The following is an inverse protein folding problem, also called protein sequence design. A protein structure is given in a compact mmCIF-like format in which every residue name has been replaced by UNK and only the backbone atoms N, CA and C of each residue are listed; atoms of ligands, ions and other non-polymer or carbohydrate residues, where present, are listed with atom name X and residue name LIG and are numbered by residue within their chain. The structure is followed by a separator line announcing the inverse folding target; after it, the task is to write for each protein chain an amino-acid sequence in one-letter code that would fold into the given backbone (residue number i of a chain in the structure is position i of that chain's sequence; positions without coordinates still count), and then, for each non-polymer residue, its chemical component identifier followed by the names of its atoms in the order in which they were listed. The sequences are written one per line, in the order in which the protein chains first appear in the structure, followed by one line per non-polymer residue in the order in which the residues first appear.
data_IF_679450191845
#
_entry.id   IF_679450191845
#
_cell.length_a   1.000
_cell.length_b   1.000
_cell.length_c   1.000
_cell.angle_alpha   90.00
_cell.angle_beta   90.00
_cell.angle_gamma   90.00
#
_symmetry.space_group_name_H-M   'P 1'
#
loop_
_entity.id
_entity.type
_entity.pdbx_description
1 polymer ?
#
# COMPACT_ATOMS: atom_id res chain seq x y z
N UNK A 1 12.38 88.49 14.13
CA UNK A 1 13.87 88.12 13.94
C UNK A 1 13.81 86.61 13.70
N UNK A 2 14.22 85.52 12.96
CA UNK A 2 14.61 85.55 11.97
C UNK A 2 13.83 84.82 10.50
N UNK A 3 13.94 85.16 9.38
CA UNK A 3 13.12 84.19 8.37
C UNK A 3 14.53 83.10 7.91
N UNK A 4 13.82 81.97 7.76
CA UNK A 4 14.68 80.86 7.14
C UNK A 4 13.84 80.04 6.46
N UNK A 5 14.73 80.55 4.86
CA UNK A 5 13.79 80.15 3.27
C UNK A 5 13.18 79.37 3.45
N UNK A 6 12.41 78.90 2.34
CA UNK A 6 12.00 77.24 1.74
C UNK A 6 12.61 76.71 1.25
N UNK A 7 11.94 75.45 1.31
CA UNK A 7 12.51 74.40 0.44
C UNK A 7 11.41 73.92 -0.32
N UNK A 8 12.01 73.73 -1.63
CA UNK A 8 10.76 73.56 -2.70
C UNK A 8 10.95 71.66 -2.70
N UNK A 9 9.73 71.07 -3.19
CA UNK A 9 10.18 69.42 -3.04
C UNK A 9 10.50 69.03 -4.23
N UNK A 10 11.29 69.17 -5.19
CA UNK A 10 11.74 68.19 -5.82
C UNK A 10 11.16 66.76 -6.38
N UNK A 11 10.15 66.68 -7.02
CA UNK A 11 9.54 65.52 -7.38
C UNK A 11 9.91 64.37 -7.62
N UNK A 12 10.60 63.87 -6.94
CA UNK A 12 10.89 62.15 -7.24
C UNK A 12 9.34 60.72 -8.00
N UNK A 13 9.79 60.81 -8.76
CA UNK A 13 9.01 59.99 -9.69
C UNK A 13 9.27 58.42 -9.54
N UNK A 14 8.70 57.72 -8.54
CA UNK A 14 8.85 56.31 -8.12
C UNK A 14 8.44 55.72 -9.48
N UNK A 15 9.28 55.48 -10.14
CA UNK A 15 9.61 54.28 -10.94
C UNK A 15 8.29 53.08 -10.10
N UNK A 16 7.49 52.75 -10.52
CA UNK A 16 6.58 51.21 -10.43
C UNK A 16 8.01 50.13 -10.42
N UNK A 17 8.60 49.59 -9.39
CA UNK A 17 9.25 48.26 -9.50
C UNK A 17 7.68 47.24 -9.27
N UNK A 18 7.17 46.80 -10.24
CA UNK A 18 6.20 45.64 -10.55
C UNK A 18 6.72 44.71 -9.61
N UNK A 19 6.52 44.49 -8.62
CA UNK A 19 6.85 43.33 -7.84
C UNK A 19 5.84 42.49 -7.98
N UNK A 20 6.12 41.33 -8.92
CA UNK A 20 5.97 39.99 -9.31
C UNK A 20 5.77 39.33 -7.93
N UNK A 21 4.52 39.24 -6.87
CA UNK A 21 4.13 38.84 -5.94
C UNK A 21 4.37 36.63 -6.58
N UNK A 22 5.68 36.55 -6.47
CA UNK A 22 5.76 34.82 -6.80
C UNK A 22 4.94 33.90 -6.01
N UNK A 23 3.48 34.41 -6.29
CA UNK A 23 2.70 33.00 -5.61
C UNK A 23 3.74 31.61 -5.49
N UNK A 24 4.13 31.77 -4.40
CA UNK A 24 4.99 30.14 -4.36
C UNK A 24 3.67 28.88 -4.01
N UNK A 25 3.51 28.44 -5.83
CA UNK A 25 2.69 27.71 -6.43
C UNK A 25 2.89 26.48 -5.21
N UNK A 26 2.48 25.70 -4.33
CA UNK A 26 2.65 24.72 -3.43
C UNK A 26 2.53 23.29 -4.77
N UNK A 27 3.69 22.79 -5.23
CA UNK A 27 4.13 21.78 -5.52
C UNK A 27 2.82 20.83 -5.22
N UNK A 28 2.65 19.66 -6.26
CA UNK A 28 1.82 18.68 -6.25
C UNK A 28 2.54 17.58 -6.54
N UNK A 29 2.10 16.24 -5.53
CA UNK A 29 3.37 14.80 -5.90
C UNK A 29 2.96 14.14 -6.91
N UNK A 30 3.74 14.33 -8.13
CA UNK A 30 3.24 13.46 -9.76
C UNK A 30 3.04 11.79 -8.84
N UNK A 31 3.30 11.28 -7.35
CA UNK A 31 2.86 10.19 -7.03
C UNK A 31 1.37 9.68 -6.76
N UNK A 32 0.56 10.73 -6.76
CA UNK A 32 -0.85 10.85 -6.26
C UNK A 32 -1.69 10.85 -7.75
N UNK A 33 -1.30 11.29 -9.02
CA UNK A 33 -1.58 11.33 -10.21
C UNK A 33 -1.73 10.08 -11.12
N UNK A 34 -2.58 9.70 -11.62
CA UNK A 34 -2.98 9.31 -13.39
C UNK A 34 -2.27 10.19 -14.23
N UNK A 35 -1.84 9.47 -14.94
CA UNK A 35 -1.27 10.63 -16.74
C UNK A 35 -2.83 11.68 -16.82
N UNK A 36 -3.49 11.14 -17.10
CA UNK A 36 -4.75 11.93 -17.23
C UNK A 36 -4.82 13.32 -15.64
N UNK A 37 -5.11 12.98 -15.04
CA UNK A 37 -5.69 13.84 -14.05
C UNK A 37 -3.69 14.83 -13.78
N UNK A 38 -3.05 14.14 -14.30
CA UNK A 38 -1.49 14.98 -14.07
C UNK A 38 -1.74 16.04 -15.26
N UNK A 39 -1.98 15.72 -15.94
CA UNK A 39 -2.17 16.44 -17.40
C UNK A 39 -3.07 17.61 -17.02
N UNK A 40 -3.94 17.10 -16.76
CA UNK A 40 -5.19 18.32 -16.63
C UNK A 40 -4.59 19.42 -14.93
N UNK A 41 -4.13 18.86 -14.03
CA UNK A 41 -3.05 19.75 -13.05
C UNK A 41 -2.26 20.64 -13.98
N UNK A 42 -1.55 19.85 -14.63
CA UNK A 42 -0.73 21.40 -15.28
C UNK A 42 -1.49 22.22 -16.11
N UNK A 43 -2.09 21.76 -16.64
CA UNK A 43 -2.71 22.49 -17.77
C UNK A 43 -3.94 23.48 -17.15
N UNK A 44 -4.16 23.53 -16.09
CA UNK A 44 -4.86 24.46 -15.32
C UNK A 44 -4.03 25.18 -14.61
N UNK A 45 -2.67 25.14 -14.22
CA UNK A 45 -1.61 25.90 -13.67
C UNK A 45 -0.98 26.82 -15.03
N UNK A 46 -0.71 26.15 -16.21
CA UNK A 46 -0.06 26.89 -17.00
C UNK A 46 -0.97 27.20 -18.55
N UNK A 47 -2.07 26.70 -18.38
CA UNK A 47 -3.12 27.03 -20.18
C UNK A 47 -2.78 26.37 -20.98
N UNK A 48 -1.27 25.65 -20.85
CA UNK A 48 -0.87 24.80 -22.06
C UNK A 48 0.05 23.72 -21.72
N UNK A 49 0.35 22.94 -22.78
CA UNK A 49 1.20 22.09 -22.44
C UNK A 49 0.61 20.63 -22.07
N UNK A 50 -0.53 20.46 -22.74
CA UNK A 50 -0.91 18.79 -22.43
C UNK A 50 -0.16 17.64 -23.34
N UNK A 51 0.32 17.83 -24.30
CA UNK A 51 1.38 17.15 -25.04
C UNK A 51 2.47 16.76 -24.13
N UNK A 52 3.50 17.96 -23.92
CA UNK A 52 4.75 17.90 -22.74
C UNK A 52 4.50 17.28 -21.34
N UNK A 53 3.36 17.69 -20.92
CA UNK A 53 2.94 16.92 -19.68
C UNK A 53 3.11 15.31 -19.72
N UNK A 54 2.10 14.95 -20.80
CA UNK A 54 1.96 13.02 -21.10
C UNK A 54 3.55 12.90 -20.74
N UNK A 55 4.42 13.43 -21.23
CA UNK A 55 5.75 12.82 -21.97
C UNK A 55 6.72 12.63 -20.96
N UNK A 56 6.41 13.64 -19.86
CA UNK A 56 7.03 13.98 -18.31
C UNK A 56 6.50 12.85 -17.87
N UNK A 57 5.17 12.66 -17.83
CA UNK A 57 4.74 11.79 -16.61
C UNK A 57 5.33 10.18 -17.12
N UNK A 58 4.80 9.73 -18.41
CA UNK A 58 5.26 8.95 -19.09
C UNK A 58 6.46 8.59 -18.75
N UNK A 59 7.79 9.41 -18.75
CA UNK A 59 9.33 9.46 -18.94
C UNK A 59 9.71 8.62 -16.94
N UNK A 60 8.87 9.80 -16.57
CA UNK A 60 9.48 9.55 -15.14
C UNK A 60 8.99 8.27 -14.77
N UNK A 61 7.33 7.78 -14.73
CA UNK A 61 7.50 6.58 -14.45
C UNK A 61 7.78 5.33 -15.05
N UNK A 62 8.54 5.20 -16.71
CA UNK A 62 8.90 4.26 -17.08
C UNK A 62 10.57 3.93 -16.45
N UNK A 63 10.79 5.37 -16.54
CA UNK A 63 12.23 5.93 -16.72
C UNK A 63 13.12 5.56 -15.35
N UNK A 64 12.12 6.37 -14.43
CA UNK A 64 12.68 6.45 -12.95
C UNK A 64 13.51 8.24 -12.66
N UNK A 65 13.63 8.60 -13.60
CA UNK A 65 14.17 9.89 -13.75
C UNK A 65 13.86 10.86 -15.02
N UNK A 66 14.52 11.83 -15.01
CA UNK A 66 14.21 13.40 -15.35
C UNK A 66 15.52 13.00 -16.39
N UNK A 67 16.56 12.82 -16.31
CA UNK A 67 17.21 12.69 -17.05
C UNK A 67 17.38 12.05 -18.52
N UNK A 68 17.57 12.90 -20.02
CA UNK A 68 17.13 12.07 -21.19
C UNK A 68 16.05 12.86 -21.29
N UNK A 69 15.18 13.12 -20.84
CA UNK A 69 13.85 13.80 -21.14
C UNK A 69 14.05 14.76 -22.41
N UNK A 70 15.12 15.68 -22.40
CA UNK A 70 15.44 16.77 -23.27
C UNK A 70 15.65 16.26 -24.59
N UNK A 71 16.08 14.90 -24.62
CA UNK A 71 16.05 13.90 -25.99
C UNK A 71 14.17 14.09 -26.82
N UNK A 72 13.33 13.95 -25.83
CA UNK A 72 11.82 13.63 -25.81
C UNK A 72 11.29 14.99 -26.63
N UNK A 73 11.79 15.90 -26.23
CA UNK A 73 10.56 17.31 -26.84
C UNK A 73 11.79 18.30 -27.40
N UNK A 74 10.96 19.26 -28.55
CA UNK A 74 11.29 20.08 -29.28
C UNK A 74 12.06 20.97 -28.53
N UNK A 75 13.19 22.15 -28.78
CA UNK A 75 13.73 22.78 -28.07
C UNK A 75 12.96 24.24 -27.61
N UNK A 76 12.27 24.36 -28.09
CA UNK A 76 11.04 25.46 -28.27
C UNK A 76 10.27 25.20 -26.62
N UNK A 77 10.42 23.82 -26.56
CA UNK A 77 8.94 23.44 -25.82
C UNK A 77 10.45 23.25 -23.86
N UNK A 78 11.84 23.29 -23.92
CA UNK A 78 12.68 23.08 -23.01
C UNK A 78 12.01 24.29 -21.54
N UNK A 79 12.06 25.21 -21.77
CA UNK A 79 11.47 26.60 -21.26
C UNK A 79 10.39 26.13 -20.55
N UNK A 80 9.10 25.48 -21.19
CA UNK A 80 7.74 25.13 -20.94
C UNK A 80 7.93 24.01 -19.74
N UNK A 81 8.70 22.50 -20.23
CA UNK A 81 8.82 21.54 -19.75
C UNK A 81 9.62 21.75 -18.39
N UNK A 82 10.37 22.81 -17.86
CA UNK A 82 10.87 22.91 -16.75
C UNK A 82 10.22 23.73 -15.93
N UNK A 83 8.92 24.55 -16.54
CA UNK A 83 8.26 25.16 -15.47
C UNK A 83 7.18 23.83 -14.86
N UNK A 84 6.79 22.85 -15.65
CA UNK A 84 6.37 21.71 -15.36
C UNK A 84 7.12 20.99 -14.12
N UNK A 85 8.17 20.84 -14.34
CA UNK A 85 9.24 20.14 -13.41
C UNK A 85 9.26 21.20 -12.16
N UNK A 86 9.17 22.17 -12.16
CA UNK A 86 9.46 23.32 -10.81
C UNK A 86 8.24 23.25 -10.25
N UNK A 87 6.81 23.13 -10.41
CA UNK A 87 5.50 22.33 -10.30
C UNK A 87 4.72 21.61 -9.75
N UNK A 88 6.01 20.63 -9.83
CA UNK A 88 6.22 18.68 -9.44
C UNK A 88 6.65 19.00 -8.30
N UNK A 89 6.32 17.82 -7.63
CA UNK A 89 7.00 17.30 -6.11
C UNK A 89 7.16 15.79 -6.72
N UNK A 90 8.27 15.54 -7.57
CA UNK A 90 9.27 14.06 -7.50
C UNK A 90 9.63 13.50 -6.53
N UNK A 91 9.81 14.55 -5.20
CA UNK A 91 10.22 13.72 -4.15
C UNK A 91 9.93 12.27 -3.30
N UNK A 92 10.98 11.58 -3.22
CA UNK A 92 11.03 10.14 -2.54
C UNK A 92 10.89 10.50 -0.93
N UNK A 93 10.36 9.57 -0.28
CA UNK A 93 10.60 9.09 0.59
C UNK A 93 12.03 8.69 1.10
N UNK A 94 12.77 8.95 1.89
CA UNK A 94 14.37 8.28 2.47
C UNK A 94 13.89 6.89 2.65
N UNK A 95 15.25 6.08 2.10
CA UNK A 95 15.13 4.71 2.70
C UNK A 95 16.06 4.79 3.96
N UNK A 96 15.46 4.40 4.96
CA UNK A 96 15.81 4.49 6.48
C UNK A 96 16.89 3.35 6.52
N UNK A 97 16.32 2.35 6.23
CA UNK A 97 16.58 0.87 6.27
C UNK A 97 16.70 -0.25 5.38
N UNK A 98 17.29 -1.65 5.38
CA UNK A 98 17.14 -2.80 4.50
C UNK A 98 17.72 -3.50 5.05
N UNK A 99 17.16 -4.85 4.98
CA UNK A 99 17.70 -5.81 5.39
C UNK A 99 17.48 -6.94 4.31
N UNK A 100 17.92 -8.05 4.56
CA UNK A 100 18.09 -9.40 3.97
C UNK A 100 17.89 -10.35 3.92
N UNK A 101 17.45 -11.68 3.69
CA UNK A 101 17.39 -13.24 4.01
C UNK A 101 17.08 -13.82 2.38
N UNK A 102 18.39 -14.26 2.27
CA UNK A 102 18.38 -14.70 0.69
C UNK A 102 18.13 -14.33 -0.33
N UNK A 103 17.24 -13.90 -1.42
CA UNK A 103 16.31 -12.62 -2.44
C UNK A 103 15.26 -12.19 -1.65
N UNK A 104 14.82 -12.75 0.10
CA UNK A 104 13.55 -11.60 0.31
C UNK A 104 14.27 -10.45 1.01
N UNK A 105 13.70 -9.22 0.98
CA UNK A 105 14.57 -8.13 1.07
C UNK A 105 13.19 -6.98 2.15
N UNK A 106 13.41 -6.51 3.38
CA UNK A 106 12.46 -5.82 3.62
C UNK A 106 13.09 -4.24 3.94
N UNK A 107 12.82 -3.51 3.64
CA UNK A 107 13.24 -1.36 3.51
C UNK A 107 12.11 -0.92 4.19
N UNK A 108 12.91 -0.10 4.73
CA UNK A 108 12.23 1.23 5.57
C UNK A 108 12.54 2.46 4.57
N UNK A 109 11.11 2.81 4.32
CA UNK A 109 10.57 4.54 3.80
C UNK A 109 10.29 5.57 5.05
N UNK A 110 11.45 6.57 5.41
CA UNK A 110 10.80 7.40 5.98
C UNK A 110 10.28 8.51 5.42
N UNK A 111 8.89 8.81 5.84
CA UNK A 111 8.45 10.11 5.72
C UNK A 111 8.36 11.36 5.59
N UNK A 112 7.86 12.01 5.11
CA UNK A 112 8.08 13.89 5.69
C UNK A 112 7.97 13.83 6.79
N UNK A 113 7.02 13.17 7.66
CA UNK A 113 6.67 13.87 8.89
C UNK A 113 7.79 12.93 9.78
N UNK A 114 8.39 12.41 9.24
CA UNK A 114 9.48 11.70 10.47
C UNK A 114 9.16 10.13 10.75
N UNK A 115 8.09 10.13 10.32
CA UNK A 115 7.33 8.45 10.59
C UNK A 115 7.67 7.63 9.30
N UNK A 116 8.00 5.67 9.74
CA UNK A 116 8.68 5.21 8.52
C UNK A 116 7.16 4.19 8.64
N UNK A 117 7.47 3.41 7.33
CA UNK A 117 6.81 2.21 7.07
C UNK A 117 7.95 1.10 6.44
N UNK A 118 7.19 0.03 6.69
CA UNK A 118 8.09 -1.25 5.69
C UNK A 118 7.07 -2.07 4.74
N UNK A 119 7.96 -2.56 3.91
CA UNK A 119 8.23 -2.65 2.50
C UNK A 119 8.88 -4.31 2.49
N UNK A 120 7.93 -5.46 1.52
CA UNK A 120 9.10 -6.26 1.54
C UNK A 120 9.11 -6.78 0.20
N UNK A 121 10.31 -7.17 -0.64
CA UNK A 121 10.20 -7.40 -2.08
C UNK A 121 9.99 -9.08 -1.43
N UNK A 122 9.76 -10.22 -2.00
CA UNK A 122 8.99 -11.46 -1.34
C UNK A 122 9.48 -11.89 -3.33
N UNK A 123 10.81 -13.03 -2.92
CA UNK A 123 10.42 -13.84 -4.85
C UNK A 123 9.32 -15.27 -4.64
N UNK A 124 9.14 -15.12 -5.75
CA UNK A 124 7.88 -16.48 -5.79
C UNK A 124 8.07 -16.94 -6.78
N UNK A 125 7.65 -17.70 -7.14
CA UNK A 125 7.54 -18.73 -8.48
C UNK A 125 7.38 -17.66 -9.89
N UNK A 126 6.09 -17.60 -9.58
CA UNK A 126 5.78 -16.16 -10.44
C UNK A 126 6.18 -15.02 -10.86
N UNK A 127 7.40 -14.83 -10.04
CA UNK A 127 8.46 -13.18 -10.17
C UNK A 127 8.38 -12.78 -8.44
N UNK A 128 8.85 -11.75 -8.59
CA UNK A 128 9.16 -10.95 -7.68
C UNK A 128 7.37 -10.09 -7.34
N UNK A 129 7.40 -10.27 -5.64
CA UNK A 129 6.08 -9.89 -5.32
C UNK A 129 6.34 -8.37 -4.12
N UNK A 130 6.33 -7.57 -4.53
CA UNK A 130 5.87 -6.33 -3.32
C UNK A 130 5.10 -6.49 -2.09
N UNK A 131 4.91 -6.36 -1.25
CA UNK A 131 4.16 -6.62 0.03
C UNK A 131 4.23 -4.83 0.36
N UNK A 132 2.74 -4.16 -0.09
CA UNK A 132 3.12 -2.81 0.71
C UNK A 132 2.74 -2.49 1.64
N UNK A 133 2.56 -1.39 2.69
CA UNK A 133 1.75 -0.74 3.84
C UNK A 133 0.85 0.04 2.75
N UNK A 134 -0.06 0.20 3.50
CA UNK A 134 -1.55 1.13 3.49
C UNK A 134 -1.40 2.18 4.77
N UNK A 135 -1.00 1.95 6.07
CA UNK A 135 -1.10 2.76 6.81
C UNK A 135 0.55 2.46 8.27
N UNK A 136 0.25 3.81 8.49
CA UNK A 136 1.26 3.86 9.82
C UNK A 136 0.78 3.14 10.86
N UNK A 137 0.97 1.77 11.44
CA UNK A 137 0.27 1.29 12.77
C UNK A 137 -1.28 0.63 11.81
N UNK A 138 -2.10 0.08 12.74
CA UNK A 138 -3.03 -0.56 12.37
C UNK A 138 -4.08 -0.56 13.13
N UNK A 139 -5.61 -0.07 13.13
CA UNK A 139 -6.51 0.05 14.35
C UNK A 139 -6.99 -1.56 14.57
N UNK A 140 -6.84 -2.10 13.23
CA UNK A 140 -8.06 -3.81 13.41
C UNK A 140 -7.62 -4.41 15.21
N UNK A 141 -6.12 -3.94 15.31
CA UNK A 141 -5.76 -4.87 16.52
C UNK A 141 -5.77 -6.19 16.60
N UNK A 142 -5.63 -7.04 15.66
CA UNK A 142 -4.85 -8.58 15.71
C UNK A 142 -3.66 -8.89 16.74
N UNK A 143 -3.96 -9.81 17.41
CA UNK A 143 -3.44 -9.59 18.72
C UNK A 143 -1.84 -10.30 18.37
N UNK A 144 -1.88 -11.21 17.16
CA UNK A 144 -0.81 -12.19 16.16
C UNK A 144 -0.10 -11.27 15.77
N UNK A 145 -0.76 -9.90 15.21
CA UNK A 145 0.39 -8.61 14.32
C UNK A 145 1.11 -7.56 15.09
N UNK A 146 2.09 -7.65 14.64
CA UNK A 146 2.64 -6.64 15.43
C UNK A 146 2.19 -5.07 15.11
N UNK A 147 1.90 -4.61 13.56
CA UNK A 147 1.42 -3.64 13.33
C UNK A 147 0.09 -3.66 14.06
N UNK A 148 -0.54 -4.22 14.33
CA UNK A 148 -2.21 -4.54 14.89
C UNK A 148 -1.48 -4.21 16.73
N UNK A 149 -0.55 -4.27 17.04
CA UNK A 149 -0.58 -3.93 18.84
C UNK A 149 0.79 -2.64 18.16
N UNK A 150 0.75 -1.85 17.71
CA UNK A 150 1.37 -0.67 17.63
C UNK A 150 -0.24 0.77 17.38
N UNK A 151 -1.27 -0.12 17.14
CA UNK A 151 -2.69 0.85 17.07
C UNK A 151 -2.20 1.69 15.83
N UNK A 152 -3.53 2.24 14.76
CA UNK A 152 -3.18 3.44 13.91
C UNK A 152 -2.73 4.91 14.28
N UNK A 153 -1.28 4.67 13.72
CA UNK A 153 -1.07 6.40 13.92
C UNK A 153 -1.17 7.43 12.95
N UNK A 154 -1.81 7.02 11.53
CA UNK A 154 -2.39 7.67 10.47
C UNK A 154 -2.41 7.09 9.40
N UNK A 155 -3.25 7.37 8.38
CA UNK A 155 -3.77 6.59 7.19
C UNK A 155 -1.86 7.50 6.22
N UNK A 156 -1.77 6.47 4.82
CA UNK A 156 -0.77 6.57 3.92
C UNK A 156 -1.69 6.90 3.15
N UNK A 157 -0.94 8.40 2.28
CA UNK A 157 -1.42 9.38 0.78
C UNK A 157 -1.17 7.76 -0.07
N UNK A 158 -2.07 8.15 -1.07
CA UNK A 158 -1.91 7.34 -2.51
C UNK A 158 -0.43 7.66 -3.02
N UNK A 159 0.39 8.75 -2.69
CA UNK A 159 1.28 9.41 -3.01
C UNK A 159 2.77 8.24 -1.92
N UNK A 160 2.59 8.07 -1.28
CA UNK A 160 3.30 7.24 -0.50
C UNK A 160 3.37 5.73 -0.27
N UNK A 161 2.13 5.53 -0.63
CA UNK A 161 2.09 4.21 -1.23
C UNK A 161 2.62 3.61 -2.93
N UNK A 162 2.76 4.59 -3.56
CA UNK A 162 2.92 4.65 -4.85
C UNK A 162 4.37 4.42 -5.32
N UNK A 163 5.01 5.43 -4.30
CA UNK A 163 6.52 5.35 -3.71
C UNK A 163 7.03 4.09 -3.24
N UNK A 164 6.33 3.36 -2.44
CA UNK A 164 6.96 2.31 -1.95
C UNK A 164 7.36 1.25 -3.60
N UNK A 165 6.34 1.48 -4.62
CA UNK A 165 6.79 0.55 -5.66
C UNK A 165 7.83 1.06 -6.77
N UNK A 166 7.80 2.63 -7.12
CA UNK A 166 8.92 3.19 -7.46
C UNK A 166 9.98 3.24 -6.83
N UNK A 167 10.60 2.51 -5.26
CA UNK A 167 11.37 3.04 -4.89
C UNK A 167 12.27 1.40 -5.30
N UNK A 168 11.34 0.44 -5.19
CA UNK A 168 11.56 -1.04 -5.15
C UNK A 168 12.28 -0.93 -6.76
N UNK A 169 11.58 -0.16 -7.69
CA UNK A 169 11.60 -0.99 -9.23
C UNK A 169 12.97 0.02 -9.78
N UNK A 170 13.19 1.35 -9.17
CA UNK A 170 14.10 2.28 -9.82
C UNK A 170 15.08 2.29 -9.06
N UNK A 171 15.03 2.35 -7.36
CA UNK A 171 16.28 2.41 -6.63
C UNK A 171 16.71 0.78 -6.07
N UNK A 172 15.60 0.07 -6.03
CA UNK A 172 16.36 -1.29 -5.73
C UNK A 172 16.28 -1.61 -7.30
N UNK A 173 16.01 -1.56 -8.25
CA UNK A 173 15.84 -1.85 -9.85
C UNK A 173 15.68 -3.42 -9.67
N UNK A 174 14.55 -3.93 -9.06
CA UNK A 174 13.70 -4.92 -8.75
C UNK A 174 12.53 -5.50 -9.73
N UNK A 175 12.42 -6.11 -10.88
CA UNK A 175 11.45 -6.18 -12.12
C UNK A 175 10.01 -6.95 -10.74
N UNK A 176 9.43 -5.78 -10.54
CA UNK A 176 8.39 -5.90 -9.82
C UNK A 176 7.10 -7.01 -10.86
N UNK A 177 6.60 -7.76 -10.30
CA UNK A 177 5.44 -8.51 -11.23
C UNK A 177 4.14 -8.25 -10.41
N UNK A 178 3.98 -8.74 -8.94
CA UNK A 178 2.72 -8.43 -8.28
C UNK A 178 3.26 -7.69 -7.44
N UNK A 179 1.60 -7.41 -6.65
CA UNK A 179 1.32 -6.18 -5.62
C UNK A 179 0.59 -7.05 -4.65
N UNK A 180 0.85 -7.24 -3.31
CA UNK A 180 -0.14 -7.49 -1.89
C UNK A 180 -0.45 -6.23 -1.06
N UNK A 181 -0.91 -5.82 -0.74
CA UNK A 181 -1.48 -4.78 -0.05
C UNK A 181 -2.14 -6.14 1.42
N UNK A 182 -0.40 -6.50 2.11
CA UNK A 182 -0.47 -7.25 3.38
C UNK A 182 0.68 -6.84 4.20
N UNK A 183 1.03 -5.28 3.88
CA UNK A 183 2.07 -4.82 4.72
C UNK A 183 2.02 -4.23 5.91
N UNK A 184 1.68 -3.14 6.12
CA UNK A 184 1.31 -2.48 7.61
C UNK A 184 -0.29 -1.65 7.22
N UNK A 185 -0.71 -1.95 8.11
CA UNK A 185 -2.33 -1.86 8.15
C UNK A 185 -3.38 -2.35 7.43
N UNK A 186 -4.74 -1.80 7.61
CA UNK A 186 -5.76 -2.43 7.42
C UNK A 186 -5.75 -1.58 5.60
N UNK A 187 -5.79 -2.29 4.39
CA UNK A 187 -6.38 -1.20 3.25
C UNK A 187 -7.53 -0.46 3.26
N UNK A 188 -8.46 -1.62 3.09
CA UNK A 188 -9.78 -1.31 2.84
C UNK A 188 -10.17 -0.06 4.45
N UNK A 189 -9.49 -0.04 5.61
CA UNK A 189 -9.86 1.02 6.24
C UNK A 189 -9.09 2.69 5.67
N UNK A 190 -8.27 2.50 4.74
CA UNK A 190 -7.36 3.59 4.05
C UNK A 190 -8.25 3.89 2.40
N UNK A 191 -9.26 2.97 2.20
CA UNK A 191 -9.87 2.92 0.79
C UNK A 191 -9.18 3.82 -0.42
N UNK A 192 -9.82 5.11 -0.02
CA UNK A 192 -9.75 6.22 -1.39
C UNK A 192 -8.59 6.24 -1.71
N UNK A 193 -7.20 6.74 -0.58
CA UNK A 193 -5.88 6.53 -0.62
C UNK A 193 -5.26 5.03 -1.75
N UNK A 194 -5.97 4.10 -0.89
CA UNK A 194 -5.32 2.68 -1.73
C UNK A 194 -5.87 2.56 -3.26
N UNK A 195 -7.29 2.77 -3.23
CA UNK A 195 -7.72 3.05 -4.56
C UNK A 195 -7.19 3.95 -5.55
N UNK A 196 -6.76 5.08 -4.91
CA UNK A 196 -5.94 6.22 -5.58
C UNK A 196 -4.60 5.63 -6.35
N UNK A 197 -4.37 5.05 -5.25
CA UNK A 197 -2.47 4.38 -5.39
C UNK A 197 -2.57 3.39 -6.41
N UNK A 198 -3.99 2.25 -6.32
CA UNK A 198 -4.40 1.40 -7.88
C UNK A 198 -3.75 1.79 -9.08
N UNK A 199 -5.14 2.97 -9.24
CA UNK A 199 -5.01 3.58 -10.76
C UNK A 199 -3.78 4.45 -10.82
N UNK A 200 -3.13 4.79 -10.16
CA UNK A 200 -1.63 5.39 -10.79
C UNK A 200 -1.06 4.32 -10.94
N UNK A 201 -0.78 3.09 -10.38
CA UNK A 201 -0.15 2.31 -10.61
C UNK A 201 -0.42 1.29 -11.70
N UNK A 202 -1.82 1.14 -11.88
CA UNK A 202 -2.09 0.48 -13.24
C UNK A 202 -2.55 1.35 -14.65
N UNK A 203 -1.69 2.07 -14.19
CA UNK A 203 -2.06 3.68 -15.15
C UNK A 203 -0.93 2.95 -16.58
N UNK A 204 -1.62 2.76 -17.91
CA UNK A 204 -0.91 2.34 -19.21
C UNK A 204 0.35 2.77 -19.78
N UNK A 205 -0.16 4.50 -19.38
CA UNK A 205 1.01 5.69 -19.39
C UNK A 205 2.29 5.72 -18.17
N UNK A 206 1.94 5.02 -17.42
CA UNK A 206 2.85 5.10 -16.18
C UNK A 206 3.50 3.83 -15.87
N UNK A 207 2.84 2.86 -14.76
CA UNK A 207 3.98 1.89 -14.72
C UNK A 207 3.29 0.87 -15.13
N UNK A 208 2.02 0.26 -15.08
CA UNK A 208 1.21 -0.03 -16.97
C UNK A 208 1.31 -1.56 -15.69
N UNK A 209 0.81 -1.85 -14.46
CA UNK A 209 0.64 -3.10 -13.92
C UNK A 209 -0.61 -3.61 -13.97
N UNK A 210 -0.68 -4.68 -14.45
CA UNK A 210 -2.26 -5.67 -14.85
C UNK A 210 -2.93 -5.48 -13.32
N UNK A 211 -4.10 -5.25 -13.38
CA UNK A 211 -5.14 -5.16 -12.10
C UNK A 211 -4.92 -6.44 -11.52
N UNK A 212 -4.74 -7.61 -12.26
CA UNK A 212 -4.82 -8.67 -11.99
C UNK A 212 -3.76 -9.34 -11.05
N UNK A 213 -2.93 -8.67 -10.99
CA UNK A 213 -1.98 -8.33 -10.34
C UNK A 213 -1.35 -8.20 -8.82
N UNK A 214 -2.64 -7.01 -8.36
CA UNK A 214 -2.82 -6.43 -7.70
C UNK A 214 -3.62 -7.73 -6.61
N UNK A 215 -3.08 -7.76 -5.39
CA UNK A 215 -4.38 -7.92 -4.26
C UNK A 215 -4.55 -7.53 -3.24
N UNK A 216 -5.76 -6.78 -2.97
CA UNK A 216 -6.14 -6.04 -1.59
C UNK A 216 -6.13 -7.29 -0.35
N UNK A 217 -5.94 -7.13 0.88
CA UNK A 217 -6.12 -7.85 1.36
C UNK A 217 -6.77 -7.32 2.52
N UNK A 218 -7.92 -7.86 3.57
CA UNK A 218 -8.34 -7.54 4.23
C UNK A 218 -8.49 -7.92 5.81
N UNK A 219 -8.54 -7.99 6.71
CA UNK A 219 -8.92 -8.37 8.35
C UNK A 219 -10.39 -8.82 8.60
N UNK A 220 -11.14 -8.38 7.27
CA UNK A 220 -12.60 -8.80 7.12
C UNK A 220 -13.16 -7.12 7.57
N UNK A 221 -13.08 -5.84 7.00
CA UNK A 221 -13.73 -4.44 6.76
C UNK A 221 -14.94 -4.95 5.86
N UNK A 222 -16.07 -5.01 6.48
CA UNK A 222 -16.92 -5.50 5.85
C UNK A 222 -17.43 -4.12 4.70
N UNK A 223 -17.90 -3.06 5.29
CA UNK A 223 -18.14 -2.00 5.06
C UNK A 223 -16.98 -1.70 3.29
N UNK A 224 -15.55 -1.79 3.60
CA UNK A 224 -14.62 -1.78 2.61
C UNK A 224 -14.89 -3.12 1.37
N UNK A 225 -15.41 -4.10 1.60
CA UNK A 225 -15.91 -5.16 0.70
C UNK A 225 -16.60 -4.72 -0.13
N UNK A 226 -17.66 -4.07 0.53
CA UNK A 226 -19.02 -3.45 -0.37
C UNK A 226 -18.72 -2.51 -0.97
N UNK A 227 -17.86 -1.07 -0.58
CA UNK A 227 -17.29 -0.43 -1.52
C UNK A 227 -16.23 -1.14 -2.49
N UNK A 228 -15.41 -2.22 -2.58
CA UNK A 228 -14.86 -2.73 -3.61
C UNK A 228 -15.62 -3.44 -4.39
N UNK A 229 -17.17 -4.09 -4.22
CA UNK A 229 -17.74 -4.55 -5.07
C UNK A 229 -18.58 -3.31 -6.09
N UNK A 230 -18.74 -2.16 -5.49
CA UNK A 230 -19.56 -1.09 -6.38
C UNK A 230 -18.42 0.03 -6.99
N UNK A 231 -16.72 -0.15 -6.22
CA UNK A 231 -16.11 1.13 -6.93
C UNK A 231 -14.72 0.71 -7.83
N UNK A 232 -14.72 -0.88 -7.31
CA UNK A 232 -13.58 -1.30 -8.19
C UNK A 232 -13.62 -2.43 -9.07
N UNK A 233 -12.55 -2.52 -9.98
CA UNK A 233 -12.66 -3.51 -11.34
C UNK A 233 -12.59 -4.54 -10.85
N UNK A 234 -13.51 -5.98 -11.77
CA UNK A 234 -13.79 -7.09 -10.93
C UNK A 234 -12.78 -8.15 -10.95
N UNK A 235 -11.25 -7.26 -11.42
CA UNK A 235 -10.14 -7.83 -11.78
C UNK A 235 -9.22 -7.94 -10.87
N UNK A 236 -9.16 -6.84 -9.89
CA UNK A 236 -8.96 -6.41 -8.78
C UNK A 236 -8.99 -7.62 -8.13
N UNK A 237 -7.60 -8.71 -7.13
CA UNK A 237 -8.03 -9.78 -6.59
C UNK A 237 -8.11 -9.00 -4.92
N UNK A 238 -9.19 -9.90 -3.75
CA UNK A 238 -8.98 -9.77 -3.02
C UNK A 238 -8.28 -11.15 -2.10
N UNK A 239 -7.99 -10.76 -0.73
CA UNK A 239 -7.53 -11.58 0.18
C UNK A 239 -8.27 -11.49 1.52
N UNK A 240 -9.04 -12.36 2.15
CA UNK A 240 -9.52 -12.01 3.33
C UNK A 240 -8.68 -13.01 4.33
N UNK A 241 -8.76 -12.51 5.69
CA UNK A 241 -7.95 -13.17 6.45
C UNK A 241 -8.97 -13.68 7.65
N UNK A 242 -9.52 -14.83 7.91
CA UNK A 242 -10.42 -15.70 8.77
C UNK A 242 -9.55 -15.82 9.87
N UNK A 243 -8.58 -16.29 9.71
CA UNK A 243 -7.60 -17.05 11.26
C UNK A 243 -8.66 -17.60 12.19
N UNK A 244 -9.83 -18.24 12.27
CA UNK A 244 -10.41 -18.30 13.41
C UNK A 244 -11.43 -19.33 12.99
N UNK A 245 -12.28 -20.36 13.52
CA UNK A 245 -12.98 -21.42 13.12
C UNK A 245 -14.18 -20.60 13.73
N UNK A 246 -14.19 -19.77 14.60
CA UNK A 246 -15.47 -19.05 15.16
C UNK A 246 -15.64 -17.68 15.70
N UNK A 247 -16.44 -17.01 15.97
CA UNK A 247 -16.90 -15.90 16.37
C UNK A 247 -15.83 -15.59 17.84
N UNK A 248 -16.10 -16.63 18.56
CA UNK A 248 -15.47 -16.43 19.97
C UNK A 248 -14.07 -16.47 19.80
N UNK A 249 -13.86 -17.37 19.40
CA UNK A 249 -12.51 -17.41 19.09
C UNK A 249 -11.73 -16.45 18.30
N UNK A 250 -12.10 -15.63 17.25
CA UNK A 250 -12.07 -15.02 16.07
C UNK A 250 -12.23 -13.13 17.22
N UNK A 251 -12.75 -12.86 17.91
CA UNK A 251 -12.99 -11.91 18.88
C UNK A 251 -11.81 -12.21 19.76
N UNK A 252 -11.18 -12.95 20.47
CA UNK A 252 -10.31 -13.08 21.16
C UNK A 252 -8.48 -12.60 20.07
N UNK A 253 -8.95 -13.08 18.80
CA UNK A 253 -7.20 -12.95 17.96
C UNK A 253 -7.58 -11.59 17.11
N UNK A 254 -9.11 -11.43 16.56
CA UNK A 254 -8.90 -10.69 15.77
C UNK A 254 -10.37 -9.63 15.95
N UNK A 255 -9.87 -8.62 17.15
CA UNK A 255 -10.65 -7.50 17.30
C UNK A 255 -11.81 -6.93 16.34
N UNK A 256 -11.76 -6.80 15.13
CA UNK A 256 -12.71 -6.42 14.25
C UNK A 256 -13.48 -7.15 14.11
N UNK A 257 -13.78 -8.54 14.82
CA UNK A 257 -14.65 -8.87 14.62
C UNK A 257 -16.29 -8.62 15.49
N UNK A 258 -15.85 -7.58 16.57
CA UNK A 258 -16.78 -7.28 17.27
C UNK A 258 -17.59 -5.97 16.30
N UNK A 259 -17.07 -5.22 15.37
CA UNK A 259 -17.94 -4.84 14.74
C UNK A 259 -18.48 -5.74 13.22
N UNK A 260 -18.24 -5.96 12.81
CA UNK A 260 -18.25 -7.25 11.51
C UNK A 260 -17.95 -8.93 12.24
N UNK A 261 -19.55 -9.59 12.32
CA UNK A 261 -19.28 -11.19 12.86
C UNK A 261 -18.82 -11.67 11.73
N UNK A 262 -18.83 -13.10 11.71
CA UNK A 262 -18.13 -14.25 11.07
C UNK A 262 -19.37 -14.56 9.99
N UNK A 263 -20.83 -14.03 9.90
CA UNK A 263 -22.05 -14.23 9.30
C UNK A 263 -21.80 -13.09 8.20
N UNK A 264 -21.52 -11.85 9.21
CA UNK A 264 -21.72 -10.67 8.30
C UNK A 264 -20.82 -10.38 7.12
N UNK A 265 -19.59 -11.04 7.85
CA UNK A 265 -18.26 -11.12 6.61
C UNK A 265 -18.91 -12.41 5.14
N UNK A 266 -19.24 -13.41 5.91
CA UNK A 266 -19.75 -14.55 5.00
C UNK A 266 -20.81 -14.16 4.04
N UNK A 267 -21.56 -13.72 4.17
CA UNK A 267 -22.65 -12.58 3.56
C UNK A 267 -21.61 -11.46 2.40
N UNK A 268 -20.79 -10.71 2.69
CA UNK A 268 -20.31 -9.74 2.14
C UNK A 268 -19.36 -10.50 1.02
N UNK A 269 -18.36 -11.80 1.61
CA UNK A 269 -18.01 -12.60 0.27
C UNK A 269 -18.73 -13.52 -0.58
N UNK A 270 -19.87 -13.92 -0.50
CA UNK A 270 -21.01 -14.00 -1.12
C UNK A 270 -21.15 -13.06 -2.02
N UNK A 271 -21.69 -11.99 -1.96
CA UNK A 271 -21.73 -10.80 -2.74
C UNK A 271 -20.74 -10.15 -3.65
N UNK A 272 -19.54 -10.14 -2.88
CA UNK A 272 -18.33 -10.21 -3.99
C UNK A 272 -17.82 -11.26 -4.83
N UNK A 273 -18.31 -12.01 -4.47
CA UNK A 273 -18.60 -13.62 -5.24
C UNK A 273 -19.54 -13.58 -6.46
N UNK A 274 -20.65 -13.35 -6.28
CA UNK A 274 -21.77 -13.03 -7.26
C UNK A 274 -20.84 -12.70 -8.79
N UNK A 275 -19.83 -12.08 -8.76
CA UNK A 275 -19.34 -11.81 -10.27
C UNK A 275 -18.17 -12.58 -11.10
N UNK A 276 -18.41 -13.33 -11.48
CA UNK A 276 -17.84 -14.47 -12.32
C UNK A 276 -16.08 -14.22 -12.67
N UNK A 277 -15.39 -13.14 -12.20
CA UNK A 277 -14.19 -12.83 -12.58
C UNK A 277 -13.86 -12.36 -11.18
N UNK A 278 -14.71 -12.76 -10.16
CA UNK A 278 -14.03 -12.61 -8.81
C UNK A 278 -14.12 -13.57 -8.20
N UNK A 279 -12.35 -13.62 -7.66
CA UNK A 279 -11.93 -14.48 -6.68
C UNK A 279 -11.28 -14.52 -5.07
N UNK A 280 -11.77 -15.18 -3.99
CA UNK A 280 -11.24 -14.88 -2.68
C UNK A 280 -10.22 -15.45 -2.96
N UNK A 281 -9.13 -15.08 -1.75
CA UNK A 281 -7.98 -16.04 -1.25
C UNK A 281 -8.15 -15.68 0.40
N UNK A 282 -8.29 -16.76 0.67
CA UNK A 282 -8.73 -17.12 2.29
C UNK A 282 -6.82 -17.24 3.14
N UNK A 283 -6.98 -16.07 3.81
CA UNK A 283 -5.43 -16.44 4.50
C UNK A 283 -6.31 -16.92 5.78
N UNK A 284 -5.42 -17.92 6.77
CA UNK A 284 -5.86 -18.34 7.57
C UNK A 284 -4.16 -18.77 8.74
N UNK A 285 -3.88 -18.05 9.67
CA UNK A 285 -2.55 -18.33 10.31
C UNK A 285 -3.01 -18.97 11.51
N UNK A 286 -2.35 -20.25 11.69
CA UNK A 286 -2.25 -21.07 12.48
C UNK A 286 -1.49 -20.41 13.73
N UNK A 287 -2.33 -21.09 14.91
CA UNK A 287 -1.74 -20.53 16.36
C UNK A 287 -1.92 -21.83 17.25
N UNK A 288 -0.57 -22.29 17.49
CA UNK A 288 -0.58 -23.49 18.75
C UNK A 288 -1.85 -23.56 19.37
N UNK A 289 -2.73 -24.79 19.73
CA UNK A 289 -3.48 -24.36 20.81
C UNK A 289 -4.52 -23.83 20.89
N UNK A 290 -4.89 -23.12 19.96
CA UNK A 290 -6.08 -21.75 19.58
C UNK A 290 -6.55 -21.91 18.48
N UNK A 291 -6.05 -22.46 17.18
CA UNK A 291 -7.41 -22.78 16.12
C UNK A 291 -6.37 -23.36 15.43
N UNK A 292 -5.46 -24.60 15.48
CA UNK A 292 -4.94 -25.55 14.76
C UNK A 292 -5.29 -26.87 15.12
N UNK A 293 -6.42 -27.20 15.73
CA UNK A 293 -7.51 -28.46 16.39
C UNK A 293 -8.30 -28.92 14.73
N UNK A 294 -7.85 -29.89 14.46
CA UNK A 294 -9.11 -30.42 13.62
C UNK A 294 -10.30 -30.31 13.93
N UNK A 295 -11.12 -30.70 14.87
CA UNK A 295 -12.43 -29.61 15.05
C UNK A 295 -11.98 -27.67 14.50
N UNK A 296 -10.93 -27.66 14.64
CA UNK A 296 -11.02 -25.91 14.02
C UNK A 296 -10.93 -25.81 12.07
N UNK A 297 -9.86 -26.97 11.93
CA UNK A 297 -10.18 -26.72 10.42
C UNK A 297 -11.98 -27.75 9.70
N UNK A 298 -12.75 -28.18 10.32
CA UNK A 298 -13.63 -28.69 10.42
C UNK A 298 -14.74 -27.82 10.10
N UNK A 299 -14.67 -26.64 10.92
CA UNK A 299 -15.58 -25.46 11.57
C UNK A 299 -14.71 -24.85 10.17
N UNK A 300 -13.87 -24.13 10.00
CA UNK A 300 -13.26 -23.97 8.89
C UNK A 300 -13.79 -24.22 7.56
N UNK A 301 -13.84 -25.72 7.52
CA UNK A 301 -14.10 -26.15 6.51
C UNK A 301 -16.17 -25.57 5.97
N UNK A 302 -16.82 -25.72 6.77
CA UNK A 302 -18.14 -25.60 7.25
C UNK A 302 -18.29 -23.92 7.12
N UNK A 303 -17.87 -23.35 7.27
CA UNK A 303 -17.82 -21.90 7.43
C UNK A 303 -17.35 -21.28 5.89
N UNK A 304 -16.67 -22.19 5.00
CA UNK A 304 -16.42 -21.52 3.87
C UNK A 304 -17.33 -22.49 2.70
N UNK A 305 -18.33 -23.63 3.27
CA UNK A 305 -18.94 -23.96 2.34
C UNK A 305 -19.69 -23.09 1.58
N UNK A 306 -19.71 -23.38 0.30
CA UNK A 306 -20.75 -22.33 -1.09
C UNK A 306 -20.07 -21.60 -1.02
N UNK A 307 -18.82 -21.12 -1.05
CA UNK A 307 -17.63 -20.24 -1.33
C UNK A 307 -16.46 -20.45 -2.50
N UNK A 308 -16.24 -20.62 -3.12
CA UNK A 308 -15.50 -20.91 -4.18
C UNK A 308 -14.32 -19.68 -4.26
N UNK A 309 -13.51 -20.84 -2.88
CA UNK A 309 -12.10 -19.49 -2.40
C UNK A 309 -11.29 -20.84 -2.50
N UNK A 310 -9.63 -20.12 -2.27
CA UNK A 310 -8.38 -20.68 -2.28
C UNK A 310 -8.24 -20.58 -1.02
N UNK A 311 -7.51 -21.45 0.04
CA UNK A 311 -6.79 -20.83 1.56
C UNK A 311 -5.55 -21.50 1.30
N UNK A 312 -4.85 -20.18 1.91
CA UNK A 312 -3.64 -19.86 2.33
C UNK A 312 -3.51 -20.43 3.89
N UNK A 313 -2.99 -21.38 4.21
CA UNK A 313 -2.55 -21.82 5.35
C UNK A 313 -1.41 -21.03 5.88
N UNK A 314 -0.95 -20.40 7.16
CA UNK A 314 0.27 -19.46 7.41
C UNK A 314 0.68 -19.78 8.71
N UNK A 315 1.69 -20.81 9.00
CA UNK A 315 2.28 -21.10 9.97
C UNK A 315 2.74 -19.54 11.03
N UNK A 316 2.42 -19.36 11.92
CA UNK A 316 2.66 -18.63 12.49
C UNK A 316 3.93 -18.15 12.68
N UNK A 317 4.13 -16.74 12.63
CA UNK A 317 5.48 -16.24 12.57
C UNK A 317 6.08 -15.34 13.85
N UNK A 318 6.88 -16.41 14.90
CA UNK A 318 6.92 -16.04 16.49
C UNK A 318 7.51 -14.57 16.02
N UNK A 319 7.29 -13.52 17.12
CA UNK A 319 7.67 -12.33 17.16
C UNK A 319 8.12 -11.95 18.62
N UNK A 320 9.19 -11.16 18.60
CA UNK A 320 9.77 -10.90 20.19
C UNK A 320 8.62 -10.73 21.34
N UNK A 321 8.92 -11.31 22.55
CA UNK A 321 8.05 -11.66 23.77
C UNK A 321 6.43 -11.61 23.27
N UNK A 322 6.52 -12.81 22.73
CA UNK A 322 5.24 -12.96 22.10
C UNK A 322 4.70 -14.56 22.87
N UNK A 323 3.08 -14.01 23.29
CA UNK A 323 2.22 -15.37 23.80
C UNK A 323 1.68 -16.36 22.62
N UNK A 324 2.28 -15.67 21.44
CA UNK A 324 1.84 -17.29 20.67
C UNK A 324 3.11 -18.03 19.99
N UNK A 325 2.63 -19.32 19.44
CA UNK A 325 3.85 -20.06 18.67
C UNK A 325 2.98 -20.81 17.42
N UNK A 326 3.55 -21.18 16.33
CA UNK A 326 3.42 -21.89 15.24
C UNK A 326 3.25 -23.78 16.02
N UNK A 327 1.97 -24.03 15.28
CA UNK A 327 2.34 -25.23 16.08
C UNK A 327 3.18 -26.08 14.89
N UNK A 328 2.76 -27.53 15.39
CA UNK A 328 3.82 -28.58 15.34
C UNK A 328 3.43 -29.02 13.91
N UNK A 329 4.58 -29.32 13.63
CA UNK A 329 4.42 -29.63 11.81
C UNK A 329 3.90 -30.93 11.38
N UNK A 330 3.11 -31.50 12.35
CA UNK A 330 2.41 -33.10 12.29
C UNK A 330 0.90 -32.19 12.10
N UNK A 331 0.61 -31.39 13.26
CA UNK A 331 -0.85 -30.59 13.21
C UNK A 331 -1.01 -30.01 12.36
N UNK A 332 0.20 -29.02 11.75
CA UNK A 332 -0.19 -28.44 10.39
C UNK A 332 -0.22 -29.48 9.19
N UNK A 333 0.01 -30.42 9.03
CA UNK A 333 -0.25 -31.20 7.89
C UNK A 333 -1.57 -32.11 7.92
N UNK A 334 -1.79 -32.12 9.21
CA UNK A 334 -2.85 -32.80 9.36
C UNK A 334 -4.24 -31.68 9.14
N UNK A 335 -4.20 -30.45 9.50
CA UNK A 335 -5.01 -29.55 9.24
C UNK A 335 -4.77 -29.25 7.82
N UNK A 336 -3.71 -29.37 7.08
CA UNK A 336 -3.85 -29.19 5.71
C UNK A 336 -4.56 -30.45 4.93
N UNK A 337 -4.47 -31.48 5.12
CA UNK A 337 -4.91 -33.12 4.94
C UNK A 337 -6.41 -32.64 4.96
N UNK A 338 -7.02 -32.91 6.24
CA UNK A 338 -8.46 -32.42 6.19
C UNK A 338 -8.85 -31.36 5.60
N UNK A 339 -8.53 -30.39 5.12
CA UNK A 339 -9.21 -28.90 4.69
C UNK A 339 -9.62 -29.84 3.02
N UNK A 340 -8.53 -29.94 2.18
CA UNK A 340 -7.91 -30.90 1.16
C UNK A 340 -8.87 -32.36 1.28
N UNK A 341 -9.19 -33.00 2.33
CA UNK A 341 -10.77 -33.87 2.36
C UNK A 341 -12.06 -33.43 2.10
N UNK A 342 -12.11 -32.35 2.88
CA UNK A 342 -13.20 -31.51 2.44
C UNK A 342 -13.47 -30.56 1.22
N UNK A 343 -12.46 -30.97 0.11
CA UNK A 343 -12.62 -30.31 -1.37
C UNK A 343 -11.74 -29.01 -1.61
N UNK A 344 -11.72 -28.09 -0.55
CA UNK A 344 -11.14 -26.85 -0.27
C UNK A 344 -9.43 -27.01 -1.05
N UNK A 345 -9.64 -25.86 -1.70
CA UNK A 345 -8.13 -25.84 -2.78
C UNK A 345 -6.85 -25.17 -1.52
N UNK A 346 -6.32 -25.88 -0.98
CA UNK A 346 -5.66 -25.86 0.21
C UNK A 346 -4.01 -25.40 -0.35
N UNK A 347 -3.58 -24.76 0.27
CA UNK A 347 -1.45 -24.67 -0.12
C UNK A 347 -1.36 -24.45 1.71
N UNK A 348 -0.30 -24.92 2.01
CA UNK A 348 0.77 -24.13 3.06
C UNK A 348 1.83 -23.46 2.33
N UNK A 349 1.83 -22.21 3.24
CA UNK A 349 2.47 -21.07 2.57
C UNK A 349 3.78 -21.08 3.15
N UNK A 350 4.72 -21.93 2.96
CA UNK A 350 6.19 -22.04 2.96
C UNK A 350 6.35 -19.81 3.94
N UNK A 351 7.30 -19.63 4.95
CA UNK A 351 7.55 -18.95 5.62
C UNK A 351 8.77 -18.30 4.89
N UNK A 352 9.33 -17.18 4.61
CA UNK A 352 10.14 -15.95 4.33
C UNK A 352 10.42 -14.57 4.82
N UNK A 353 11.74 -14.44 5.10
CA UNK A 353 11.81 -13.45 5.73
C UNK A 353 11.47 -13.10 7.31
N UNK A 354 11.61 -14.71 7.51
CA UNK A 354 11.19 -14.59 9.41
C UNK A 354 12.44 -14.00 10.14
N UNK A 355 13.71 -14.42 9.61
CA UNK A 355 15.34 -13.54 10.26
C UNK A 355 15.02 -12.12 10.61
N UNK A 356 14.47 -11.34 9.23
CA UNK A 356 15.26 -10.35 9.21
C UNK A 356 13.78 -9.12 9.32
N UNK A 357 12.40 -10.16 10.69
CA UNK A 357 11.09 -9.56 10.84
C UNK A 357 10.70 -9.30 9.62
N UNK A 358 10.36 -9.85 8.34
CA UNK A 358 10.06 -9.81 7.51
C UNK A 358 8.66 -10.44 6.78
N UNK A 359 8.35 -11.56 7.79
CA UNK A 359 7.49 -12.10 7.48
C UNK A 359 5.44 -11.88 7.90
N UNK A 360 4.62 -12.52 7.48
CA UNK A 360 3.34 -11.88 7.41
C UNK A 360 3.33 -11.81 9.11
N UNK A 361 2.71 -10.57 9.61
CA UNK A 361 1.98 -10.26 11.05
C UNK A 361 3.89 -9.47 11.85
N UNK A 362 4.82 -9.87 11.41
CA UNK A 362 5.90 -9.11 12.31
C UNK A 362 6.39 -7.68 11.79
N UNK A 363 5.71 -7.25 10.57
CA UNK A 363 6.20 -5.50 10.67
C UNK A 363 5.80 -4.83 11.19
N UNK A 364 6.46 -3.17 11.70
CA UNK A 364 6.20 -2.54 13.07
C UNK A 364 7.36 -2.47 13.57
N UNK A 365 8.73 -3.59 13.50
CA UNK A 365 9.53 -3.48 14.63
C UNK A 365 10.47 -2.05 14.56
N UNK A 366 10.24 -1.75 13.55
CA UNK A 366 11.32 -0.55 13.59
C UNK A 366 10.92 0.84 14.71
N UNK A 367 10.08 0.83 15.09
CA UNK A 367 9.18 1.83 16.30
C UNK A 367 10.12 1.73 17.79
N UNK A 368 10.37 0.12 17.56
CA UNK A 368 10.61 0.01 19.30
C UNK A 368 12.09 0.26 19.92
N UNK A 369 12.44 1.18 18.63
CA UNK A 369 14.09 1.68 18.99
C UNK A 369 14.14 3.04 20.03
N UNK A 370 13.77 3.60 20.42
CA UNK A 370 13.86 4.58 21.42
C UNK A 370 12.99 4.95 22.30
N UNK A 371 13.40 3.68 23.44
CA UNK A 371 12.92 3.81 24.84
C UNK A 371 13.96 3.51 26.00
N UNK A 372 15.40 4.05 25.79
CA UNK A 372 16.09 4.01 26.76
C UNK A 372 16.68 5.09 27.09
#
# INVERSE_FOLDING_TARGET
MDRVPGFEPGGYRFKSCSVRFIIMHSKFSIFCHTQSSYVDAICRRLGKGRHHASILYAHWFRKGEILGLEKLIEPQAVSLVREMIELTDFSLPLCSGSQEEGETRKFLLKMKDGLETESVLIPMDAGMTLCLSSQVGCRMGCAFCQTGKMGLVRQMTAAEIVAQVFYARFCLQKPIRNLVFMGMGEPLDNFDQVMQSVKVLTDPFGFGLGLSRITISTSGCVDGIYRLIDEADPALNLAVSINAPSDEVRRKIMPVNRKWNMKELKTAMLAYLAHPRREILIGYVLLKGINDAISDAEALADYLEGLSVKVNLISYNPQQRDRFSPPEPEAKEAFLAHLRLRGLRTLLRGTKGQKIMAACGQLGNSFQKTTD
#
